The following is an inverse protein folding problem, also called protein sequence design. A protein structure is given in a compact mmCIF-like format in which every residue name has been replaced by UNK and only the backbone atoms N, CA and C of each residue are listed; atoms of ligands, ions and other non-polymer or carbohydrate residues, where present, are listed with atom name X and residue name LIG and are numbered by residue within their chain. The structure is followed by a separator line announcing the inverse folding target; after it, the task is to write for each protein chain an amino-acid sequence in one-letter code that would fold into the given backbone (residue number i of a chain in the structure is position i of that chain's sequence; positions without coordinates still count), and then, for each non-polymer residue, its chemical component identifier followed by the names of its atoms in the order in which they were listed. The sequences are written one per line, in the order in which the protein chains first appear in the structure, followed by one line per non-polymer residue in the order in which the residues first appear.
data_IF_567638408286
#
_entry.id   IF_567638408286
#
_cell.length_a   1.000
_cell.length_b   1.000
_cell.length_c   1.000
_cell.angle_alpha   90.00
_cell.angle_beta   90.00
_cell.angle_gamma   90.00
#
_symmetry.space_group_name_H-M   'P 1'
#
loop_
_entity.id
_entity.type
_entity.pdbx_description
1 polymer ?
#
# COMPACT_ATOMS: atom_id res chain seq x y z
N UNK A 1 -12.20 1.88 10.75
CA UNK A 1 -13.38 1.67 9.44
C UNK A 1 -14.87 1.75 10.05
N UNK A 2 -14.86 3.27 10.20
CA UNK A 2 -16.06 3.53 11.21
C UNK A 2 -17.55 3.70 10.67
N UNK A 3 -17.08 4.35 9.83
CA UNK A 3 -18.44 4.65 9.05
C UNK A 3 -19.33 3.56 8.43
N UNK A 4 -18.47 2.28 8.02
CA UNK A 4 -19.74 1.26 7.50
C UNK A 4 -20.81 0.89 8.38
N UNK A 5 -20.47 0.33 9.68
CA UNK A 5 -21.81 0.08 10.59
C UNK A 5 -22.46 1.37 11.05
N UNK A 6 -22.06 2.26 11.02
CA UNK A 6 -23.23 3.47 11.19
C UNK A 6 -24.02 3.91 9.83
N UNK A 7 -23.71 3.75 8.41
CA UNK A 7 -24.37 4.29 7.32
C UNK A 7 -25.17 2.83 7.02
N UNK A 8 -24.84 1.58 7.32
CA UNK A 8 -25.71 0.56 6.86
C UNK A 8 -26.09 -0.33 8.40
N UNK A 9 -27.44 -1.41 8.27
CA UNK A 9 -28.15 -1.90 9.40
C UNK A 9 -27.82 -3.14 9.60
N UNK A 10 -27.40 -3.97 7.79
CA UNK A 10 -27.16 -5.23 8.37
C UNK A 10 -25.34 -5.49 7.81
N UNK A 11 -24.48 -5.39 8.26
CA UNK A 11 -22.93 -5.57 8.15
C UNK A 11 -22.90 -6.85 9.08
N UNK A 12 -22.15 -8.19 8.36
CA UNK A 12 -21.58 -9.10 8.92
C UNK A 12 -19.80 -8.88 8.96
N UNK A 13 -19.52 -9.16 10.23
CA UNK A 13 -17.89 -9.35 10.65
C UNK A 13 -17.50 -10.56 10.34
N UNK A 14 -16.29 -10.38 9.08
CA UNK A 14 -15.82 -11.44 8.65
C UNK A 14 -13.99 -11.66 9.56
N UNK A 15 -14.14 -12.28 10.35
CA UNK A 15 -12.77 -12.14 11.39
C UNK A 15 -11.80 -13.39 10.50
N UNK A 16 -11.93 -14.28 9.64
CA UNK A 16 -10.80 -14.86 9.10
C UNK A 16 -9.66 -14.43 8.61
N UNK A 17 -8.21 -15.16 8.86
CA UNK A 17 -7.26 -13.96 8.90
C UNK A 17 -7.13 -13.90 7.62
N UNK A 18 -7.05 -14.67 6.42
CA UNK A 18 -6.83 -15.27 5.29
C UNK A 18 -7.40 -13.83 4.16
N UNK A 19 -8.39 -13.30 4.99
CA UNK A 19 -9.27 -12.13 4.28
C UNK A 19 -8.06 -10.65 5.03
N UNK A 20 -7.82 -10.08 3.97
CA UNK A 20 -7.65 -8.01 4.33
C UNK A 20 -6.09 -8.18 4.69
N UNK A 21 -5.27 -9.44 4.34
CA UNK A 21 -3.80 -9.30 5.02
C UNK A 21 -2.90 -8.50 4.60
N UNK A 22 -2.28 -7.21 5.49
CA UNK A 22 -1.42 -7.03 4.79
C UNK A 22 -0.20 -6.83 5.36
N UNK A 23 0.52 -5.74 4.96
CA UNK A 23 1.84 -5.04 5.56
C UNK A 23 1.83 -5.37 7.68
N UNK A 24 0.78 -4.38 7.46
CA UNK A 24 0.70 -4.10 8.75
C UNK A 24 -0.34 -5.30 10.22
N UNK A 25 -0.40 -6.66 9.41
CA UNK A 25 -0.61 -7.26 10.32
C UNK A 25 0.36 -8.35 10.37
N UNK A 26 1.70 -7.84 10.03
CA UNK A 26 3.00 -8.75 10.40
C UNK A 26 3.31 -9.14 11.42
N UNK A 27 2.69 -8.40 12.55
CA UNK A 27 3.28 -8.59 13.87
C UNK A 27 2.23 -9.39 14.14
N UNK A 28 1.33 -9.71 13.90
CA UNK A 28 -0.04 -11.33 14.90
C UNK A 28 -0.25 -12.17 12.98
N UNK A 29 0.25 -12.01 12.55
CA UNK A 29 -0.05 -12.77 10.98
C UNK A 29 1.15 -13.30 9.94
N UNK A 30 1.72 -14.62 9.99
CA UNK A 30 2.74 -14.51 9.71
C UNK A 30 2.09 -15.60 8.66
N UNK A 31 2.66 -15.18 6.87
CA UNK A 31 2.39 -15.86 6.36
C UNK A 31 3.44 -17.17 5.49
N UNK A 32 2.37 -18.17 5.11
CA UNK A 32 3.17 -19.24 5.03
C UNK A 32 3.12 -19.87 3.47
N UNK A 33 4.02 -19.66 2.71
CA UNK A 33 4.39 -20.12 1.30
C UNK A 33 4.63 -21.38 0.73
N UNK A 34 3.77 -22.63 0.31
CA UNK A 34 3.75 -23.70 0.01
C UNK A 34 4.01 -24.10 -1.34
N UNK A 35 4.57 -22.86 -1.56
CA UNK A 35 4.96 -23.24 -3.20
C UNK A 35 3.67 -23.52 -4.48
N UNK A 36 2.57 -23.40 -3.88
CA UNK A 36 1.31 -23.66 -4.83
C UNK A 36 0.38 -22.64 -4.26
N UNK A 37 0.09 -22.53 -3.15
CA UNK A 37 -0.87 -21.81 -2.37
C UNK A 37 0.01 -21.14 -1.26
N UNK A 38 -0.97 -19.87 -0.48
CA UNK A 38 -0.40 -19.07 0.69
C UNK A 38 -1.48 -19.52 2.04
N UNK A 39 -0.95 -19.60 3.11
CA UNK A 39 -1.84 -19.44 4.79
C UNK A 39 -1.41 -18.86 5.34
N UNK A 40 -2.09 -18.51 6.24
CA UNK A 40 -1.59 -17.24 7.24
C UNK A 40 -1.83 -18.43 8.58
N UNK A 41 -0.97 -18.29 9.51
CA UNK A 41 -0.44 -18.73 10.36
C UNK A 41 -0.15 -20.38 10.71
N UNK A 42 -1.42 -20.84 10.24
CA UNK A 42 -1.47 -22.58 10.09
C UNK A 42 -1.87 -22.79 8.43
N UNK A 43 -1.63 -23.90 8.23
CA UNK A 43 -1.89 -24.43 6.90
C UNK A 43 -3.09 -24.59 6.56
N UNK A 44 -4.49 -24.52 6.73
CA UNK A 44 -5.28 -24.99 6.86
C UNK A 44 -6.39 -23.05 6.92
N UNK A 45 -5.76 -22.30 7.29
CA UNK A 45 -6.10 -20.90 7.47
C UNK A 45 -5.59 -20.00 5.90
N UNK A 46 -6.16 -20.27 4.83
CA UNK A 46 -5.85 -19.99 3.57
C UNK A 46 -5.56 -18.88 3.50
N UNK A 47 -4.87 -18.07 2.38
CA UNK A 47 -4.78 -16.44 2.00
C UNK A 47 -6.00 -16.20 1.00
N UNK A 48 -6.88 -15.50 0.86
CA UNK A 48 -7.98 -15.32 0.16
C UNK A 48 -7.42 -14.05 -0.62
N UNK A 49 -7.19 -12.81 0.26
CA UNK A 49 -7.12 -11.79 -0.47
C UNK A 49 -5.94 -11.02 0.45
N UNK A 50 -4.65 -10.58 -0.55
CA UNK A 50 -3.81 -9.70 -0.05
C UNK A 50 -4.13 -8.56 -0.01
N UNK A 51 -3.56 -7.34 0.54
CA UNK A 51 -3.62 -5.98 0.32
C UNK A 51 -2.56 -5.18 0.08
N UNK A 52 -2.27 -5.04 -1.08
CA UNK A 52 -1.17 -4.37 -1.60
C UNK A 52 -1.09 -3.16 -1.43
N UNK A 53 -1.19 -2.32 -0.33
CA UNK A 53 -1.42 -0.87 0.24
C UNK A 53 0.03 -0.49 0.33
N UNK A 54 0.25 0.61 -0.80
CA UNK A 54 1.54 1.32 -1.04
C UNK A 54 2.79 0.26 -2.07
N UNK A 55 2.26 -0.64 -2.41
CA UNK A 55 3.16 -1.38 -3.60
C UNK A 55 3.66 -0.79 -4.56
N UNK A 56 4.65 -0.69 -4.51
CA UNK A 56 5.44 -0.23 -5.97
C UNK A 56 5.88 -1.17 -7.04
N UNK A 57 5.87 -1.36 -7.93
CA UNK A 57 6.88 -2.59 -9.06
C UNK A 57 8.34 -1.97 -8.97
N UNK A 58 9.09 -2.73 -8.83
CA UNK A 58 10.50 -2.74 -8.77
C UNK A 58 10.78 -2.31 -7.57
N UNK A 59 10.25 -2.03 -6.28
CA UNK A 59 10.75 -1.65 -4.88
C UNK A 59 11.67 -2.83 -4.31
N UNK A 60 12.31 -2.64 -3.34
CA UNK A 60 12.54 -4.21 -2.44
C UNK A 60 11.95 -3.95 -1.28
N UNK A 61 10.80 -3.37 -0.91
CA UNK A 61 9.69 -3.34 0.18
C UNK A 61 8.26 -3.67 -0.39
N UNK A 62 8.42 -3.99 0.39
CA UNK A 62 5.99 -4.62 0.42
C UNK A 62 5.72 -3.12 -0.02
N UNK A 63 5.98 -2.30 0.68
CA UNK A 63 5.34 -1.47 1.04
C UNK A 63 6.15 -0.22 0.56
N UNK A 64 5.76 1.15 -0.08
CA UNK A 64 6.45 2.07 -0.19
C UNK A 64 5.71 3.31 0.95
N UNK A 65 4.98 2.54 1.81
CA UNK A 65 4.50 3.45 2.81
C UNK A 65 5.31 3.59 4.17
N UNK A 66 6.08 2.59 4.64
CA UNK A 66 7.52 2.51 5.50
C UNK A 66 8.72 2.47 4.40
N UNK A 67 9.98 2.94 5.12
CA UNK A 67 11.32 2.46 4.73
C UNK A 67 11.75 1.47 6.10
N UNK A 68 11.22 1.25 6.68
CA UNK A 68 11.59 0.30 7.73
C UNK A 68 11.98 -1.42 7.34
N UNK A 69 13.14 -1.53 7.59
CA UNK A 69 13.94 -2.93 7.30
C UNK A 69 12.63 -4.03 7.31
N UNK A 70 12.03 -3.96 8.30
CA UNK A 70 10.99 -5.75 8.63
C UNK A 70 9.85 -5.34 7.54
N UNK A 71 10.00 -4.55 6.44
CA UNK A 71 9.02 -4.55 5.30
C UNK A 71 10.13 -5.01 4.34
N UNK A 72 11.17 -4.81 4.26
CA UNK A 72 12.09 -5.22 2.87
C UNK A 72 11.88 -6.84 2.84
N UNK A 73 12.23 -7.22 1.49
CA UNK A 73 11.85 -8.65 1.25
C UNK A 73 13.21 -9.80 1.61
N UNK A 74 14.66 -8.58 1.92
CA UNK A 74 15.40 -9.27 2.38
C UNK A 74 15.24 -10.07 3.93
N UNK A 75 14.05 -9.06 4.80
CA UNK A 75 13.55 -9.45 6.15
C UNK A 75 12.60 -10.80 5.67
N UNK A 76 12.21 -10.68 4.93
CA UNK A 76 10.95 -10.63 4.52
C UNK A 76 10.63 -11.95 3.37
N UNK A 77 11.49 -12.93 3.17
CA UNK A 77 11.76 -13.76 1.64
C UNK A 77 10.11 -14.28 0.98
N UNK A 78 9.77 -15.08 2.47
CA UNK A 78 8.16 -15.66 1.52
C UNK A 78 7.07 -14.47 1.39
N UNK A 79 7.40 -13.31 1.40
CA UNK A 79 7.14 -12.52 0.50
C UNK A 79 7.10 -12.10 -0.84
N UNK A 80 8.30 -12.49 -1.30
CA UNK A 80 8.90 -12.49 -2.25
C UNK A 80 8.71 -13.25 -3.53
N UNK A 81 7.79 -14.43 -3.10
CA UNK A 81 6.86 -14.91 -4.66
C UNK A 81 5.63 -13.96 -4.76
N UNK A 82 4.87 -13.98 -3.87
CA UNK A 82 3.36 -13.36 -3.67
C UNK A 82 3.57 -11.72 -4.43
N UNK A 83 5.02 -11.06 -4.01
CA UNK A 83 4.70 -9.55 -4.38
C UNK A 83 5.42 -9.80 -6.25
N UNK A 84 6.07 -10.73 -6.49
CA UNK A 84 6.22 -10.90 -8.10
C UNK A 84 5.27 -11.73 -8.60
N UNK A 85 4.69 -12.24 -7.92
CA UNK A 85 3.39 -12.86 -8.86
C UNK A 85 1.99 -11.77 -8.75
N UNK A 86 2.00 -11.14 -8.11
CA UNK A 86 1.63 -9.39 -7.98
C UNK A 86 1.81 -8.51 -8.95
N UNK A 87 3.33 -8.18 -9.01
CA UNK A 87 3.99 -6.98 -9.94
C UNK A 87 3.85 -7.82 -11.63
N UNK A 88 4.05 -9.30 -11.78
CA UNK A 88 3.83 -9.50 -12.58
C UNK A 88 2.15 -9.18 -13.64
N UNK A 89 1.10 -10.11 -12.87
CA UNK A 89 -0.10 -9.57 -12.99
C UNK A 89 0.19 -8.00 -13.22
N UNK A 90 0.00 -7.02 -12.83
CA UNK A 90 0.13 -5.61 -12.91
C UNK A 90 0.97 -5.33 -14.58
N UNK A 91 2.11 -5.73 -14.56
CA UNK A 91 2.30 -5.97 -15.74
C UNK A 91 1.43 -5.94 -17.05
N UNK A 92 1.23 -7.36 -16.93
CA UNK A 92 0.24 -8.38 -17.95
C UNK A 92 -1.18 -7.42 -17.88
N UNK A 93 -1.51 -6.67 -17.16
CA UNK A 93 -2.91 -5.65 -17.00
C UNK A 93 -2.44 -4.63 -17.50
N UNK A 94 -1.66 -3.52 -17.70
CA UNK A 94 -0.93 -2.33 -18.36
C UNK A 94 -0.35 -1.46 -17.65
N UNK A 95 -0.72 -1.93 -16.48
CA UNK A 95 -0.23 -0.84 -15.46
C UNK A 95 0.57 0.66 -15.25
N UNK A 96 1.24 0.32 -16.57
CA UNK A 96 1.95 1.98 -16.49
C UNK A 96 1.48 2.38 -17.87
N UNK A 97 -0.04 1.90 -18.37
CA UNK A 97 -1.12 2.93 -18.88
C UNK A 97 -1.39 3.34 -17.59
N UNK A 98 -2.04 2.92 -17.09
CA UNK A 98 -3.02 3.11 -16.25
C UNK A 98 -2.87 3.53 -15.07
N UNK A 99 -1.26 3.64 -14.78
CA UNK A 99 -1.23 4.45 -14.06
C UNK A 99 -1.03 6.15 -14.01
N UNK A 100 -0.11 6.06 -15.65
CA UNK A 100 0.01 7.24 -15.61
C UNK A 100 -1.21 8.27 -16.47
N UNK A 101 -2.35 8.01 -16.26
CA UNK A 101 -3.43 8.55 -16.50
C UNK A 101 -3.86 9.65 -15.48
N UNK A 102 -4.73 10.66 -15.95
CA UNK A 102 -4.24 12.04 -15.01
C UNK A 102 -6.18 12.14 -14.81
N UNK A 103 -6.39 11.91 -13.35
CA UNK A 103 -8.04 12.03 -13.19
C UNK A 103 -8.35 13.08 -13.78
N UNK A 104 -9.78 13.18 -14.53
CA UNK A 104 -10.33 14.32 -15.12
C UNK A 104 -10.67 14.94 -13.98
N UNK A 105 -11.25 14.62 -12.80
CA UNK A 105 -11.53 15.11 -11.46
C UNK A 105 -10.24 15.23 -10.65
N UNK A 106 -10.48 16.57 -10.02
CA UNK A 106 -9.35 17.54 -9.22
C UNK A 106 -9.62 16.82 -7.59
N UNK A 107 -9.61 15.76 -7.70
CA UNK A 107 -9.30 15.32 -6.03
C UNK A 107 -8.36 15.61 -4.89
N UNK A 108 -7.50 16.11 -5.76
CA UNK A 108 -6.03 16.46 -5.14
C UNK A 108 -6.02 17.87 -5.48
N UNK A 109 -5.32 18.74 -4.65
CA UNK A 109 -4.44 20.07 -5.35
C UNK A 109 -3.33 19.50 -4.72
N UNK A 110 -1.99 19.82 -5.26
CA UNK A 110 -0.57 19.49 -5.35
C UNK A 110 -0.46 20.45 -4.25
N UNK A 111 -0.13 20.12 -2.85
CA UNK A 111 0.90 20.34 -2.05
C UNK A 111 2.18 21.03 -2.89
N UNK A 112 2.15 23.01 -2.41
CA UNK A 112 3.40 23.45 -2.91
C UNK A 112 4.20 22.86 -2.35
N UNK A 113 4.87 22.74 -3.57
CA UNK A 113 6.72 22.10 -3.48
C UNK A 113 7.22 22.64 -2.53
N UNK A 114 8.20 22.59 -2.39
CA UNK A 114 9.38 23.22 -1.55
C UNK A 114 9.52 24.53 -2.00
N UNK A 115 10.11 24.84 -3.15
CA UNK A 115 10.71 25.34 -4.03
C UNK A 115 9.41 26.58 -3.98
N UNK A 116 7.98 26.59 -4.04
CA UNK A 116 7.09 27.41 -3.47
C UNK A 116 6.81 27.94 -2.50
N UNK A 117 6.93 27.14 -1.45
CA UNK A 117 7.32 27.72 -0.12
C UNK A 117 8.33 28.10 0.37
N UNK A 118 9.81 28.04 -0.37
CA UNK A 118 10.67 29.09 -0.31
C UNK A 118 10.75 30.35 -0.80
N UNK A 119 9.91 30.13 -1.89
CA UNK A 119 9.67 31.30 -2.56
C UNK A 119 8.52 32.65 -2.06
N UNK A 120 7.75 31.54 -1.10
CA UNK A 120 6.89 32.52 -0.53
C UNK A 120 7.22 32.88 0.80
N UNK A 121 8.22 32.65 1.15
CA UNK A 121 8.79 32.84 1.98
C UNK A 121 9.89 34.51 2.14
N UNK A 122 10.62 34.01 0.88
CA UNK A 122 11.51 35.11 0.51
C UNK A 122 10.61 36.52 0.22
N UNK A 123 9.35 35.90 -0.25
CA UNK A 123 8.56 37.21 -0.87
C UNK A 123 7.98 37.94 0.79
N UNK A 124 7.71 37.50 1.55
CA UNK A 124 7.49 37.76 2.92
C UNK A 124 8.72 38.42 3.65
N UNK A 125 9.61 38.26 3.58
CA UNK A 125 10.91 38.95 3.95
C UNK A 125 11.01 40.45 3.34
N UNK A 126 11.61 39.91 1.86
CA UNK A 126 10.93 41.27 1.13
C UNK A 126 10.28 42.52 1.55
N UNK A 127 8.94 42.23 1.86
CA UNK A 127 7.74 43.08 1.86
C UNK A 127 7.66 43.47 3.75
N UNK A 128 8.89 42.57 4.67
CA UNK A 128 9.17 43.14 5.76
C UNK A 128 9.77 44.53 6.16
N UNK A 129 10.53 44.45 5.37
CA UNK A 129 12.20 45.40 4.42
C UNK A 129 12.03 46.28 3.86
N UNK A 130 11.42 46.54 3.25
CA UNK A 130 11.13 47.66 2.18
C UNK A 130 9.39 48.17 1.99
#
# INVERSE_FOLDING_TARGET
MDLAPLLFEKIFILKHRGYNMAWWNFAERKLLDSGGDYSINQTDQHLYFFHFSGFKPGSEYITGRSGESQFAYENRHELKRLAREYEDLLHQNRFEFFSGLKPKLKFFSPKPSFKSKMNKMLKRLVRKFG
#
